data_IF_503878154899
#
_entry.id   IF_503878154899
#
_cell.length_a   1.000
_cell.length_b   1.000
_cell.length_c   1.000
_cell.angle_alpha   90.00
_cell.angle_beta   90.00
_cell.angle_gamma   90.00
#
_symmetry.space_group_name_H-M   'P 1'
#
loop_
_entity.id
_entity.type
_entity.pdbx_description
1 polymer ?
#
# COMPACT_ATOMS: atom_id res chain seq x y z
N UNK A 1 21.65 6.93 -37.60
CA UNK A 1 22.26 5.75 -38.35
C UNK A 1 21.62 4.73 -38.43
N UNK A 2 22.22 3.88 -39.13
CA UNK A 2 20.82 2.75 -39.92
C UNK A 2 22.31 1.58 -40.10
N UNK A 3 21.11 0.04 -39.92
CA UNK A 3 21.41 -0.77 -40.62
C UNK A 3 22.14 -0.78 -41.62
N UNK A 4 23.67 -1.79 -41.84
CA UNK A 4 23.85 -2.87 -40.96
C UNK A 4 24.63 -2.48 -39.90
N UNK A 5 25.35 -1.05 -39.68
CA UNK A 5 26.07 -0.12 -38.66
C UNK A 5 25.24 -0.33 -37.41
N UNK A 6 23.93 0.11 -37.09
CA UNK A 6 23.70 -0.03 -36.22
C UNK A 6 23.04 -0.96 -35.92
N UNK A 7 23.09 -1.98 -34.67
CA UNK A 7 22.22 -3.22 -34.50
C UNK A 7 22.32 -3.23 -33.18
N UNK A 8 20.93 -3.31 -32.34
CA UNK A 8 20.67 -3.22 -31.11
C UNK A 8 20.42 -4.52 -30.54
N UNK A 9 20.57 -5.73 -31.16
CA UNK A 9 20.94 -7.25 -30.77
C UNK A 9 22.15 -7.55 -30.25
N UNK A 10 23.04 -6.63 -30.59
CA UNK A 10 24.59 -7.14 -30.01
C UNK A 10 24.65 -7.02 -28.78
N UNK A 11 23.85 -6.15 -27.76
CA UNK A 11 23.61 -5.99 -26.09
C UNK A 11 22.94 -6.90 -26.01
N UNK A 12 22.22 -7.85 -26.38
CA UNK A 12 21.27 -8.98 -26.18
C UNK A 12 21.71 -10.34 -26.31
N UNK A 13 22.73 -10.49 -27.24
CA UNK A 13 23.00 -11.81 -26.91
C UNK A 13 23.45 -12.09 -26.23
N UNK A 14 23.91 -11.85 -24.91
CA UNK A 14 24.48 -12.96 -24.12
C UNK A 14 23.67 -12.65 -22.81
N UNK A 15 23.82 -13.20 -21.66
CA UNK A 15 22.98 -12.67 -20.16
C UNK A 15 24.01 -12.07 -19.57
N UNK A 16 24.87 -11.70 -19.63
CA UNK A 16 26.00 -10.92 -19.19
C UNK A 16 26.54 -9.26 -19.87
N UNK A 17 25.93 -9.83 -20.77
CA UNK A 17 25.43 -8.03 -21.81
C UNK A 17 24.09 -7.38 -21.45
N UNK A 18 23.25 -8.08 -21.30
CA UNK A 18 22.16 -7.96 -20.56
C UNK A 18 21.68 -7.45 -19.34
N UNK A 19 22.86 -7.95 -18.67
CA UNK A 19 22.92 -7.62 -17.42
C UNK A 19 23.76 -6.43 -17.00
N UNK A 20 24.48 -5.85 -17.71
CA UNK A 20 25.67 -4.71 -17.53
C UNK A 20 24.76 -3.60 -18.16
N UNK A 21 23.46 -3.85 -19.26
CA UNK A 21 23.02 -2.62 -19.69
C UNK A 21 21.25 -2.29 -19.14
N UNK A 22 21.64 -3.67 -18.35
CA UNK A 22 20.05 -3.12 -17.13
C UNK A 22 19.71 -1.54 -16.64
N UNK A 23 19.02 -1.02 -17.20
CA UNK A 23 18.64 0.61 -16.83
C UNK A 23 17.87 0.50 -15.52
N UNK A 24 16.61 -0.65 -14.92
CA UNK A 24 16.17 -0.43 -14.23
C UNK A 24 16.39 -2.04 -13.58
N UNK A 25 16.76 -2.24 -11.97
CA UNK A 25 17.16 -2.75 -11.13
C UNK A 25 16.34 -2.95 -9.90
N UNK A 26 15.71 -4.08 -9.45
CA UNK A 26 14.93 -4.28 -7.98
C UNK A 26 15.77 -4.49 -7.01
N UNK A 27 15.55 -3.98 -5.44
CA UNK A 27 16.38 -4.64 -4.39
C UNK A 27 15.14 -5.16 -3.89
N UNK A 28 14.91 -6.13 -2.58
CA UNK A 28 14.24 -6.27 -1.08
C UNK A 28 14.01 -4.92 -0.85
N UNK A 29 14.95 -3.75 -0.89
CA UNK A 29 14.16 -2.37 -0.27
C UNK A 29 13.23 -1.44 -0.85
N UNK A 30 13.17 -2.05 -1.51
CA UNK A 30 11.88 -1.21 -2.84
C UNK A 30 10.56 -1.62 -2.13
N UNK A 31 10.52 -2.72 -1.61
CA UNK A 31 9.46 -3.30 -1.20
C UNK A 31 8.98 -3.09 0.33
N UNK A 32 7.38 -3.19 0.74
CA UNK A 32 6.77 -2.41 1.21
C UNK A 32 5.95 -3.96 1.66
N UNK A 33 5.80 -4.89 2.78
CA UNK A 33 5.24 -5.70 2.75
C UNK A 33 3.78 -5.63 3.74
N UNK A 34 2.57 -5.71 2.95
CA UNK A 34 1.39 -5.38 3.37
C UNK A 34 1.32 -6.59 4.49
N UNK A 35 0.81 -6.58 5.64
CA UNK A 35 0.44 -7.44 6.35
C UNK A 35 -1.08 -6.71 7.02
N UNK A 36 -2.24 -7.85 7.17
CA UNK A 36 -3.35 -7.78 7.86
C UNK A 36 -3.50 -8.46 9.63
N UNK A 37 -3.92 -7.46 9.83
CA UNK A 37 -3.70 -7.71 11.76
C UNK A 37 -5.16 -7.99 12.36
N UNK A 38 -5.24 -9.08 13.12
CA UNK A 38 -6.64 -9.39 13.77
C UNK A 38 -6.59 -9.71 14.97
N UNK A 39 -7.50 -9.28 16.10
CA UNK A 39 -7.46 -9.90 17.49
C UNK A 39 -7.25 -11.02 17.74
N UNK A 40 -6.59 -11.77 18.68
CA UNK A 40 -6.64 -13.37 19.30
C UNK A 40 -5.25 -13.54 19.53
N UNK A 41 -5.02 -14.71 19.51
CA UNK A 41 -3.65 -15.41 19.98
C UNK A 41 -3.64 -16.99 18.85
N UNK A 42 -2.41 -17.07 18.63
CA UNK A 42 -2.10 -18.12 17.42
C UNK A 42 -3.32 -18.35 16.06
N UNK A 43 -4.29 -17.24 15.85
CA UNK A 43 -5.00 -16.77 14.64
C UNK A 43 -4.11 -16.47 13.37
N UNK A 44 -4.56 -17.85 12.41
CA UNK A 44 -3.92 -17.78 11.11
C UNK A 44 -5.27 -17.79 10.45
N UNK A 45 -6.03 -16.87 9.41
CA UNK A 45 -7.14 -16.68 8.79
C UNK A 45 -6.84 -16.70 7.48
N UNK A 46 -6.63 -17.85 6.73
CA UNK A 46 -5.88 -17.56 5.22
C UNK A 46 -7.35 -17.05 3.91
N UNK A 47 -7.05 -16.07 3.21
CA UNK A 47 -7.82 -15.66 2.41
C UNK A 47 -8.21 -16.00 0.79
N UNK A 48 -9.04 -16.56 0.82
CA UNK A 48 -8.91 -17.51 -0.33
C UNK A 48 -8.87 -17.46 -1.61
N UNK A 49 -9.15 -15.54 -1.78
CA UNK A 49 -8.80 -14.99 -2.57
C UNK A 49 -7.30 -14.46 -3.61
N UNK A 50 -6.74 -14.80 -2.09
CA UNK A 50 -5.29 -14.20 -2.39
C UNK A 50 -4.38 -15.68 -1.86
N UNK A 51 -3.86 -16.35 -2.19
CA UNK A 51 -3.41 -17.69 -2.07
C UNK A 51 -1.62 -17.34 -1.50
N UNK A 52 -2.14 -17.53 0.00
CA UNK A 52 -0.52 -17.08 0.94
C UNK A 52 -0.53 -16.09 1.98
N UNK A 53 -1.39 -15.35 1.23
CA UNK A 53 -1.81 -13.72 2.18
C UNK A 53 -2.90 -14.65 3.24
N UNK A 54 -2.99 -13.98 4.73
CA UNK A 54 -3.93 -14.19 5.70
C UNK A 54 -3.96 -13.05 6.45
N UNK A 55 -5.00 -13.22 7.44
CA UNK A 55 -5.21 -12.62 8.76
C UNK A 55 -4.29 -13.13 9.55
N UNK A 56 -3.61 -12.45 10.42
CA UNK A 56 -2.72 -13.03 11.37
C UNK A 56 -2.94 -12.29 12.53
N UNK A 57 -3.02 -13.06 13.50
CA UNK A 57 -2.69 -12.09 15.29
C UNK A 57 -1.97 -12.03 15.43
N UNK A 58 -1.53 -10.69 16.45
CA UNK A 58 -0.19 -10.14 16.83
C UNK A 58 0.76 -10.75 16.76
N UNK A 59 1.16 -11.75 17.51
CA UNK A 59 1.98 -12.43 17.51
C UNK A 59 2.19 -13.38 16.65
N UNK A 60 1.52 -13.75 15.48
CA UNK A 60 1.72 -14.09 14.19
C UNK A 60 2.37 -13.03 13.26
N UNK A 61 1.68 -11.70 13.50
CA UNK A 61 2.40 -10.85 12.45
C UNK A 61 3.65 -10.15 12.71
N UNK A 62 4.29 -10.88 13.90
CA UNK A 62 5.31 -9.99 14.78
C UNK A 62 6.34 -11.19 13.67
N UNK A 63 6.29 -12.34 14.28
CA UNK A 63 6.47 -13.20 13.38
C UNK A 63 6.90 -13.30 11.93
N UNK A 64 6.15 -12.96 11.38
CA UNK A 64 5.62 -12.63 9.70
C UNK A 64 6.92 -11.30 9.13
N UNK A 65 6.81 -9.98 10.28
CA UNK A 65 7.78 -9.10 9.95
C UNK A 65 9.00 -9.51 10.21
N UNK A 66 9.36 -10.13 11.44
CA UNK A 66 10.66 -10.25 11.94
C UNK A 66 11.35 -11.55 10.40
N UNK A 67 10.31 -12.28 10.09
CA UNK A 67 10.73 -13.45 8.80
C UNK A 67 10.95 -11.82 7.31
N UNK A 68 10.10 -11.17 6.72
CA UNK A 68 10.22 -9.97 6.21
C UNK A 68 11.44 -8.96 6.41
N UNK A 69 11.69 -8.44 7.27
CA UNK A 69 13.16 -8.36 7.74
C UNK A 69 14.29 -9.18 7.21
N UNK A 70 13.91 -10.15 7.98
CA UNK A 70 15.60 -11.39 7.70
C UNK A 70 15.74 -11.87 5.84
N UNK A 71 14.32 -10.74 5.42
CA UNK A 71 15.18 -11.34 3.76
C UNK A 71 15.76 -10.32 3.12
N UNK A 72 15.66 -8.58 3.98
CA UNK A 72 16.33 -7.56 3.56
C UNK A 72 14.72 -6.62 3.21
N UNK A 73 13.27 -6.99 3.17
CA UNK A 73 12.65 -6.23 2.98
C UNK A 73 12.29 -4.65 4.56
N UNK A 74 12.44 -3.30 4.04
CA UNK A 74 12.83 -2.45 5.42
C UNK A 74 11.41 -2.35 5.74
N UNK A 75 10.33 -2.67 5.19
CA UNK A 75 9.30 -2.25 5.72
C UNK A 75 8.14 -2.82 5.55
N UNK A 76 7.04 -2.88 6.33
CA UNK A 76 5.91 -3.31 6.51
C UNK A 76 4.81 -2.22 6.39
N UNK A 77 3.26 -2.23 5.91
CA UNK A 77 2.00 -1.48 6.21
C UNK A 77 1.22 -2.41 6.76
N UNK A 78 0.17 -1.78 7.56
CA UNK A 78 -0.18 -2.51 8.82
C UNK A 78 -2.17 -2.16 8.28
N UNK A 79 -2.63 -3.15 8.18
CA UNK A 79 -4.03 -3.16 8.05
C UNK A 79 -4.80 -3.54 8.81
N UNK A 80 -5.26 -3.32 10.22
CA UNK A 80 -6.37 -3.64 10.90
C UNK A 80 -8.24 -4.09 11.20
N UNK A 81 -7.93 -5.36 11.33
CA UNK A 81 -9.94 -5.86 11.38
C UNK A 81 -10.19 -5.77 12.66
N UNK A 82 -11.05 -5.12 13.19
CA UNK A 82 -11.18 -4.99 14.33
C UNK A 82 -12.23 -6.20 14.64
N UNK A 83 -12.09 -6.22 16.08
CA UNK A 83 -13.43 -7.12 16.91
C UNK A 83 -14.79 -6.98 16.58
N UNK A 84 -15.22 -5.27 16.35
CA UNK A 84 -16.38 -4.76 16.44
C UNK A 84 -16.22 -3.95 16.02
N UNK A 85 -17.06 -3.81 14.87
CA UNK A 85 -17.58 -2.14 13.74
C UNK A 85 -18.66 -1.59 13.86
N UNK A 86 -18.40 0.00 13.92
CA UNK A 86 -19.86 0.81 14.13
C UNK A 86 -19.44 1.56 13.64
N UNK A 87 -20.43 2.63 13.48
CA UNK A 87 -20.58 3.62 12.79
C UNK A 87 -19.53 4.92 12.44
N UNK A 88 -19.19 4.74 13.10
CA UNK A 88 -17.59 5.83 13.38
C UNK A 88 -16.36 5.09 13.56
N UNK A 89 -16.40 3.49 13.37
CA UNK A 89 -15.11 3.22 13.28
C UNK A 89 -14.17 3.26 14.57
N UNK A 90 -14.77 3.47 15.60
CA UNK A 90 -13.88 4.01 17.11
C UNK A 90 -12.85 2.72 17.48
N UNK A 91 -12.85 1.41 16.86
CA UNK A 91 -11.61 0.67 17.03
C UNK A 91 -10.52 1.46 16.67
N UNK A 92 -10.62 2.09 15.16
CA UNK A 92 -9.82 2.46 14.48
C UNK A 92 -8.58 3.49 15.42
N UNK A 93 -9.07 4.61 16.43
CA UNK A 93 -8.27 5.25 16.78
C UNK A 93 -8.04 5.38 18.45
N UNK A 94 -8.71 3.70 19.01
CA UNK A 94 -8.39 3.15 20.20
C UNK A 94 -7.04 2.72 20.41
N UNK A 95 -6.70 3.54 21.59
CA UNK A 95 -4.99 3.38 22.51
C UNK A 95 -4.62 1.50 22.60
N UNK A 96 -6.25 0.83 22.45
CA UNK A 96 -6.01 -0.81 22.41
C UNK A 96 -6.13 -1.58 21.17
N UNK A 97 -6.84 -0.58 20.32
CA UNK A 97 -7.03 -1.32 19.07
C UNK A 97 -5.86 -2.03 18.41
N UNK A 98 -5.84 -3.09 17.62
CA UNK A 98 -5.50 -4.21 16.84
C UNK A 98 -4.21 -3.93 16.64
N UNK A 99 -4.17 -2.64 15.35
CA UNK A 99 -3.10 -2.41 14.96
C UNK A 99 -2.36 -1.24 15.78
N UNK A 100 -2.93 -0.65 16.89
CA UNK A 100 -1.67 -0.13 17.85
C UNK A 100 -1.11 -1.24 19.01
N UNK A 101 -1.99 -1.90 19.40
CA UNK A 101 -1.28 -3.51 19.55
C UNK A 101 -0.07 -4.11 18.52
N UNK A 102 0.06 -4.24 17.13
CA UNK A 102 0.36 -4.49 16.56
C UNK A 102 2.15 -4.09 16.39
N UNK A 103 1.74 -2.74 16.05
CA UNK A 103 2.82 -1.33 16.46
C UNK A 103 3.70 -1.99 17.30
N UNK A 104 2.98 -1.75 18.91
CA UNK A 104 3.87 -1.46 19.79
C UNK A 104 4.76 -2.55 19.66
N UNK A 105 4.24 -4.57 19.54
CA UNK A 105 4.91 -5.24 19.35
C UNK A 105 5.75 -5.79 18.23
N UNK A 106 5.83 -4.84 17.42
CA UNK A 106 6.00 -5.29 16.30
C UNK A 106 7.75 -4.34 16.94
N UNK A 107 7.86 -3.75 16.89
CA UNK A 107 8.56 -2.38 17.28
C UNK A 107 9.42 -2.37 18.38
N UNK A 108 8.51 -3.79 19.51
CA UNK A 108 9.53 -4.12 20.51
C UNK A 108 10.60 -4.94 19.74
N UNK A 109 10.15 -6.30 18.85
CA UNK A 109 10.71 -7.77 19.15
C UNK A 109 11.68 -7.30 17.71
N UNK A 110 11.16 -6.32 16.61
CA UNK A 110 11.92 -5.60 15.32
C UNK A 110 12.06 -4.07 15.34
N UNK A 111 12.99 -3.82 16.57
CA UNK A 111 12.92 -2.04 16.18
C UNK A 111 13.67 -1.15 14.92
N UNK A 112 14.47 -1.97 13.84
CA UNK A 112 14.86 -1.21 13.00
C UNK A 112 13.93 -1.95 11.68
N UNK A 113 12.94 -2.58 12.04
CA UNK A 113 11.96 -2.55 10.68
C UNK A 113 10.77 -1.38 11.13
N UNK A 114 10.70 -0.69 9.52
CA UNK A 114 9.66 0.83 9.33
C UNK A 114 8.40 -0.15 9.57
N UNK A 115 7.74 0.81 10.42
CA UNK A 115 6.17 0.17 10.52
C UNK A 115 5.26 1.34 9.85
N UNK A 116 4.76 1.26 8.50
CA UNK A 116 3.73 2.05 8.31
C UNK A 116 2.15 1.50 8.34
N UNK A 117 1.12 2.46 8.87
CA UNK A 117 0.11 2.19 9.03
C UNK A 117 -0.75 2.88 8.04
N UNK A 118 -1.99 2.17 7.59
CA UNK A 118 -3.08 2.69 7.06
C UNK A 118 -4.17 3.12 7.32
N UNK A 119 -4.12 4.22 7.54
CA UNK A 119 -5.40 5.10 7.67
C UNK A 119 -6.44 5.47 7.06
N UNK A 120 -7.30 4.44 7.51
CA UNK A 120 -8.85 4.58 7.02
C UNK A 120 -9.84 3.94 7.82
N UNK A 121 -11.22 4.15 7.54
CA UNK A 121 -12.28 4.11 8.34
C UNK A 121 -12.84 2.63 7.87
N UNK A 122 -12.65 2.18 6.63
CA UNK A 122 -13.24 1.13 6.14
C UNK A 122 -13.39 -0.09 6.69
N UNK A 123 -12.22 -0.60 7.52
CA UNK A 123 -11.85 -1.68 7.89
C UNK A 123 -12.95 -1.44 9.50
N UNK A 124 -13.39 -0.47 9.73
CA UNK A 124 -13.41 -0.23 11.39
C UNK A 124 -14.65 0.16 11.04
N UNK A 125 -15.69 0.55 10.09
CA UNK A 125 -17.16 1.19 10.14
C UNK A 125 -18.31 -0.12 9.79
N UNK A 126 -18.89 -0.25 10.21
CA UNK A 126 -20.01 -1.24 10.51
C UNK A 126 -21.09 -0.99 8.52
N UNK A 127 -20.84 0.10 8.16
CA UNK A 127 -21.24 -0.19 6.37
C UNK A 127 -20.03 0.16 5.74
N UNK A 128 -18.52 -0.10 6.00
CA UNK A 128 -17.45 -0.43 5.04
C UNK A 128 -17.26 0.96 3.96
N UNK A 129 -17.68 1.92 4.45
CA UNK A 129 -17.36 3.13 3.43
C UNK A 129 -15.57 3.88 4.03
N UNK A 130 -15.02 4.64 3.74
CA UNK A 130 -13.82 5.32 4.03
C UNK A 130 -14.11 6.55 5.01
N UNK A 131 -15.41 6.50 5.09
CA UNK A 131 -15.80 8.16 6.20
C UNK A 131 -17.21 7.76 6.72
N UNK A 132 -17.37 9.31 7.31
CA UNK A 132 -18.38 9.33 7.84
C UNK A 132 -19.76 9.25 7.61
N UNK A 133 -20.85 8.25 7.23
CA UNK A 133 -21.52 8.90 6.68
C UNK A 133 -23.28 9.44 6.85
N UNK A 134 -23.46 10.53 6.11
CA UNK A 134 -24.52 11.47 6.16
C UNK A 134 -25.41 11.71 5.33
N UNK A 135 -26.79 11.27 5.57
CA UNK A 135 -27.97 10.97 4.59
C UNK A 135 -27.82 10.56 3.74
N UNK A 136 -26.66 9.02 3.81
CA UNK A 136 -26.84 7.95 2.97
C UNK A 136 -25.25 8.41 1.77
N UNK A 137 -24.70 9.26 2.06
CA UNK A 137 -23.55 9.93 1.32
C UNK A 137 -22.45 9.45 2.49
N UNK A 138 -21.14 9.81 1.80
CA UNK A 138 -19.91 10.07 2.81
C UNK A 138 -19.29 11.31 3.20
N UNK A 139 -19.69 11.98 3.75
CA UNK A 139 -19.73 13.40 4.62
C UNK A 139 -17.81 13.51 4.84
N UNK A 140 -17.44 14.26 3.70
CA UNK A 140 -15.85 14.53 3.87
C UNK A 140 -15.81 15.40 5.18
N UNK A 141 -15.56 16.30 5.87
CA UNK A 141 -15.53 17.47 6.59
C UNK A 141 -16.00 16.76 7.87
N UNK A 142 -16.61 15.39 7.88
CA UNK A 142 -17.20 14.83 9.48
C UNK A 142 -16.04 13.68 9.56
N UNK A 143 -15.62 13.37 8.32
CA UNK A 143 -14.54 12.34 8.49
C UNK A 143 -13.21 13.04 8.55
N UNK A 144 -12.41 13.77 8.79
CA UNK A 144 -11.19 14.19 8.83
C UNK A 144 -10.74 14.96 9.92
N UNK A 145 -11.67 14.47 11.03
CA UNK A 145 -10.91 14.84 12.67
C UNK A 145 -11.14 13.55 13.14
N UNK A 146 -11.55 12.15 12.50
CA UNK A 146 -11.21 11.05 12.87
C UNK A 146 -10.20 10.34 12.26
N UNK A 147 -10.05 10.42 10.84
CA UNK A 147 -8.67 10.03 10.17
C UNK A 147 -7.72 10.72 10.91
N UNK A 148 -7.33 11.84 11.52
CA UNK A 148 -6.50 12.98 12.16
C UNK A 148 -6.39 11.82 13.41
N UNK A 149 -7.63 11.68 14.08
CA UNK A 149 -7.56 11.17 15.31
C UNK A 149 -6.91 9.72 15.24
N UNK A 150 -6.74 8.88 13.95
CA UNK A 150 -6.33 7.40 13.66
C UNK A 150 -5.02 7.76 13.43
N UNK A 151 -4.43 8.66 12.95
CA UNK A 151 -2.79 8.88 12.32
C UNK A 151 -2.47 8.91 13.80
N UNK A 152 -2.86 10.14 14.58
CA UNK A 152 -2.35 10.43 15.74
C UNK A 152 -2.28 9.04 16.84
N UNK A 153 -3.57 8.18 17.16
CA UNK A 153 -3.54 7.00 18.05
C UNK A 153 -2.41 6.10 17.51
N UNK A 154 -2.02 5.95 15.93
CA UNK A 154 -0.74 5.55 15.56
C UNK A 154 0.61 5.91 15.90
N UNK A 155 0.92 7.28 15.89
CA UNK A 155 1.98 8.16 16.19
C UNK A 155 2.44 7.63 17.67
N UNK A 156 1.56 8.07 18.24
CA UNK A 156 1.33 7.67 20.14
C UNK A 156 2.10 5.89 20.17
N UNK A 157 1.30 4.78 19.47
CA UNK A 157 1.82 3.55 19.25
C UNK A 157 3.06 3.38 18.97
N UNK A 158 4.08 4.40 18.25
CA UNK A 158 5.36 3.91 17.84
C UNK A 158 5.07 3.71 16.31
N UNK A 159 4.54 4.01 15.74
CA UNK A 159 4.27 3.76 14.06
C UNK A 159 5.57 4.69 13.28
N UNK A 160 6.15 4.34 12.42
CA UNK A 160 7.61 5.12 11.79
C UNK A 160 6.72 6.23 10.48
N UNK A 161 5.76 5.89 10.30
CA UNK A 161 4.79 6.20 8.93
C UNK A 161 3.66 6.39 9.02
N UNK A 162 3.01 7.18 8.40
CA UNK A 162 1.15 6.81 8.76
C UNK A 162 1.37 7.18 6.91
N UNK A 163 -0.20 6.19 6.38
CA UNK A 163 -0.68 6.35 4.95
C UNK A 163 -1.68 6.04 5.28
N UNK A 164 -2.43 7.84 4.78
CA UNK A 164 -3.68 7.84 4.71
C UNK A 164 -4.23 7.22 3.32
N UNK A 165 -5.53 6.29 3.25
CA UNK A 165 -5.96 5.59 1.97
C UNK A 165 -7.24 6.45 1.81
N UNK A 166 -7.93 7.04 2.52
CA UNK A 166 -9.87 7.18 2.21
C UNK A 166 -9.99 7.76 1.70
N UNK A 167 -9.38 8.85 0.65
CA UNK A 167 -9.59 9.75 -0.19
C UNK A 167 -10.62 11.39 0.02
N UNK A 168 -10.43 11.50 1.29
CA UNK A 168 -11.28 12.70 1.99
C UNK A 168 -10.34 13.80 1.60
N UNK A 169 -10.92 15.05 0.73
CA UNK A 169 -10.23 16.14 0.53
C UNK A 169 -9.75 16.94 1.82
N UNK A 170 -8.49 17.10 1.82
CA UNK A 170 -7.58 18.08 2.78
C UNK A 170 -7.27 16.88 4.44
N UNK A 171 -7.31 15.79 3.71
CA UNK A 171 -7.08 14.76 5.26
C UNK A 171 -5.19 14.65 5.30
N UNK A 172 -4.88 15.27 4.70
CA UNK A 172 -3.17 15.01 4.55
C UNK A 172 -2.89 15.85 5.57
N UNK A 173 -3.48 17.14 5.18
CA UNK A 173 -3.51 18.49 6.11
C UNK A 173 -4.12 18.36 7.45
N UNK A 174 -5.30 18.11 7.73
CA UNK A 174 -5.49 17.32 9.09
C UNK A 174 -4.73 16.42 9.82
N UNK A 175 -4.35 15.67 9.07
CA UNK A 175 -2.92 14.45 9.32
C UNK A 175 -1.56 15.47 10.01
N UNK A 176 -1.44 16.06 8.96
CA UNK A 176 -0.03 17.06 9.16
C UNK A 176 -0.50 18.10 11.05
N UNK A 177 -1.35 18.97 10.99
CA UNK A 177 -2.30 19.71 11.68
C UNK A 177 -2.14 18.76 13.25
N UNK A 178 -2.64 17.55 13.39
CA UNK A 178 -2.02 16.59 14.55
C UNK A 178 -1.23 16.53 14.88
N UNK A 179 -0.39 16.12 14.21
CA UNK A 179 1.18 15.42 14.05
C UNK A 179 1.89 16.32 15.19
N UNK A 180 1.97 18.01 14.17
CA UNK A 180 2.78 18.51 14.85
C UNK A 180 2.40 19.60 16.13
N UNK A 181 1.30 19.31 15.97
CA UNK A 181 0.60 20.05 17.20
C UNK A 181 0.86 18.92 18.47
N UNK A 182 0.78 17.85 18.45
CA UNK A 182 1.34 16.83 19.44
C UNK A 182 2.56 16.08 19.45
N UNK A 183 3.82 16.36 18.90
CA UNK A 183 5.18 16.96 18.79
C UNK A 183 5.09 15.18 17.93
N UNK A 184 4.87 14.98 16.72
CA UNK A 184 5.22 13.93 15.82
C UNK A 184 5.08 15.05 14.73
N UNK A 185 6.10 15.86 14.92
CA UNK A 185 6.31 16.41 13.80
C UNK A 185 7.23 15.94 12.08
N UNK A 186 8.10 15.12 13.09
CA UNK A 186 9.23 14.12 12.44
C UNK A 186 8.65 13.47 11.58
N UNK A 187 7.15 12.65 12.00
CA UNK A 187 6.65 11.74 11.55
C UNK A 187 6.09 11.77 9.81
N UNK A 188 6.72 11.01 8.87
CA UNK A 188 6.13 11.30 7.30
C UNK A 188 4.74 10.72 7.59
N UNK A 189 4.27 11.07 5.93
CA UNK A 189 2.92 10.91 5.53
C UNK A 189 3.07 10.14 4.43
N UNK A 190 3.05 9.17 4.10
CA UNK A 190 2.64 8.46 2.65
C UNK A 190 1.30 8.71 2.05
N UNK A 191 1.16 9.26 1.34
CA UNK A 191 -0.67 9.77 0.95
C UNK A 191 -0.66 8.74 -0.22
N UNK A 192 -1.83 8.27 -0.51
CA UNK A 192 -2.61 7.74 -0.95
C UNK A 192 -2.96 8.71 -2.12
N UNK A 193 -2.01 9.65 -3.03
CA UNK A 193 -2.36 10.91 -3.65
C UNK A 193 -3.22 10.54 -4.49
N UNK A 194 -3.02 9.44 -5.44
CA UNK A 194 -3.63 9.10 -6.48
C UNK A 194 -4.28 7.58 -6.71
N UNK A 195 -5.64 7.54 -5.84
CA UNK A 195 -6.35 6.22 -5.60
C UNK A 195 -7.82 6.46 -6.49
N UNK A 196 -7.95 5.32 -7.61
CA UNK A 196 -8.61 4.93 -8.34
C UNK A 196 -9.85 4.24 -7.98
N UNK A 197 -10.88 4.40 -8.24
CA UNK A 197 -11.93 3.43 -8.23
C UNK A 197 -11.83 1.75 -9.00
N UNK A 198 -11.57 0.76 -8.41
CA UNK A 198 -10.63 -0.09 -9.11
C UNK A 198 -11.17 -1.29 -8.92
N UNK A 199 -11.87 -2.18 -9.97
CA UNK A 199 -11.91 -3.24 -9.42
C UNK A 199 -11.32 -4.66 -9.19
N UNK A 200 -9.27 -4.21 -8.61
CA UNK A 200 -8.72 -4.98 -8.66
C UNK A 200 -8.69 -4.55 -7.35
N UNK A 201 -9.30 -4.01 -6.39
CA UNK A 201 -9.47 -4.01 -4.99
C UNK A 201 -10.35 -5.51 -4.57
N UNK A 202 -10.99 -5.99 -5.31
CA UNK A 202 -12.00 -7.16 -5.12
C UNK A 202 -11.39 -8.31 -3.99
N UNK A 203 -10.34 -8.58 -4.27
CA UNK A 203 -9.55 -9.24 -2.52
C UNK A 203 -9.01 -8.53 -1.80
N UNK A 204 -8.71 -7.64 -1.63
CA UNK A 204 -8.46 -6.28 -0.71
C UNK A 204 -9.74 -6.15 0.15
N UNK A 205 -11.37 -6.49 -0.43
CA UNK A 205 -12.08 -6.06 0.55
C UNK A 205 -12.48 -7.72 1.78
N UNK A 206 -12.19 -8.55 0.55
CA UNK A 206 -12.69 -9.56 1.28
C UNK A 206 -11.57 -9.93 2.44
N UNK A 207 -10.08 -9.30 2.13
CA UNK A 207 -9.13 -9.68 3.09
C UNK A 207 -9.40 -8.65 4.63
N UNK A 208 -9.75 -7.22 3.98
CA UNK A 208 -10.10 -6.58 5.73
C UNK A 208 -11.66 -6.34 5.62
N UNK A 209 -12.38 -7.18 5.63
CA UNK A 209 -13.80 -7.23 5.76
C UNK A 209 -14.27 -5.92 5.21
N UNK A 210 -14.21 -5.08 4.01
CA UNK A 210 -14.03 -3.76 3.82
C UNK A 210 -15.05 -3.50 2.75
N UNK A 211 -16.19 -4.68 2.26
CA UNK A 211 -16.84 -4.38 1.45
C UNK A 211 -17.95 -3.37 1.91
N UNK A 212 -18.43 -2.24 1.12
CA UNK A 212 -19.43 -1.77 1.53
C UNK A 212 -20.81 -1.91 1.26
N UNK A 213 -21.39 -2.04 2.32
CA UNK A 213 -22.59 -2.17 2.16
C UNK A 213 -23.97 -1.52 1.72
N UNK A 214 -23.84 -0.70 0.92
CA UNK A 214 -24.82 0.37 0.01
C UNK A 214 -23.86 1.01 -1.42
N UNK A 215 -24.37 1.25 -2.17
CA UNK A 215 -23.48 2.27 -2.90
C UNK A 215 -22.54 1.35 -3.60
N UNK A 216 -21.01 2.30 -3.61
CA UNK A 216 -19.99 2.19 -4.05
C UNK A 216 -18.68 3.07 -3.47
N UNK A 217 -17.71 3.44 -4.00
CA UNK A 217 -16.80 4.46 -3.47
C UNK A 217 -16.88 5.60 -4.40
N UNK A 218 -17.11 4.88 -5.90
CA UNK A 218 -16.63 6.38 -6.91
C UNK A 218 -17.22 8.10 -6.76
N UNK A 219 -17.81 8.01 -5.35
CA UNK A 219 -17.83 9.56 -5.31
C UNK A 219 -16.77 10.16 -4.64
N UNK A 220 -15.64 9.38 -4.30
CA UNK A 220 -14.26 9.83 -3.57
C UNK A 220 -13.22 9.01 -4.04
N UNK A 221 -13.29 8.13 -4.97
CA UNK A 221 -12.03 7.15 -5.22
C UNK A 221 -12.46 7.59 -6.87
N UNK A 222 -11.15 8.18 -7.34
CA UNK A 222 -11.00 8.70 -8.62
C UNK A 222 -11.52 7.84 -10.02
N UNK A 223 -11.88 8.34 -10.95
CA UNK A 223 -12.35 7.29 -12.10
C UNK A 223 -11.05 7.09 -12.81
N UNK A 224 -10.97 6.24 -12.82
CA UNK A 224 -9.96 5.32 -13.72
C UNK A 224 -9.53 6.29 -15.35
N UNK A 225 -10.48 6.87 -15.63
CA UNK A 225 -10.61 7.85 -17.09
C UNK A 225 -9.84 8.81 -17.05
N UNK A 226 -9.51 9.52 -15.59
CA UNK A 226 -9.31 10.87 -15.56
C UNK A 226 -7.57 10.60 -15.13
N UNK A 227 -6.66 10.75 -15.95
CA UNK A 227 -5.63 10.74 -15.76
C UNK A 227 -5.08 12.43 -15.16
N UNK A 228 -5.62 13.66 -15.56
CA UNK A 228 -5.09 15.18 -15.31
C UNK A 228 -5.83 14.77 -13.48
N UNK A 229 -6.65 14.45 -13.22
CA UNK A 229 -7.30 14.24 -12.08
C UNK A 229 -6.54 13.85 -11.19
N UNK A 230 -6.12 12.83 -11.72
CA UNK A 230 -5.06 12.00 -10.74
C UNK A 230 -3.88 12.77 -10.28
N UNK A 231 -3.43 13.84 -11.37
CA UNK A 231 -2.36 14.73 -11.09
C UNK A 231 -2.28 15.93 -10.38
N UNK A 232 -4.09 16.57 -10.22
CA UNK A 232 -4.21 17.60 -9.49
C UNK A 232 -4.26 17.10 -8.09
N UNK A 233 -5.01 15.44 -7.79
CA UNK A 233 -5.04 14.99 -6.32
C UNK A 233 -3.45 15.20 -5.72
N UNK A 234 -2.43 14.66 -6.93
CA UNK A 234 -1.00 14.58 -6.10
C UNK A 234 -1.06 16.29 -5.63
N UNK A 235 -1.02 16.77 -6.36
CA UNK A 235 -0.77 18.30 -6.18
C UNK A 235 -1.13 18.69 -4.89
N UNK A 236 -2.19 18.72 -4.62
CA UNK A 236 -3.15 18.93 -3.63
C UNK A 236 -2.54 18.51 -2.00
N UNK A 237 -1.87 17.16 -2.04
CA UNK A 237 -1.98 16.50 -1.18
C UNK A 237 -0.38 16.68 -0.39
N UNK A 238 0.09 17.23 -1.69
CA UNK A 238 2.06 17.57 -1.96
C UNK A 238 1.69 19.17 -1.05
N UNK A 239 0.83 19.79 -1.57
CA UNK A 239 0.91 21.15 -0.14
C UNK A 239 0.40 20.78 0.72
N UNK A 240 -0.43 19.69 1.29
CA UNK A 240 -1.00 19.62 2.51
C UNK A 240 -0.09 18.76 3.17
N UNK A 241 1.21 18.43 3.02
CA UNK A 241 2.17 18.57 3.29
C UNK A 241 2.69 16.86 3.74
N UNK A 242 2.72 16.04 2.24
CA UNK A 242 2.99 14.50 2.05
C UNK A 242 4.42 14.74 1.92
N UNK A 243 5.16 13.53 2.24
CA UNK A 243 6.17 13.36 2.45
C UNK A 243 6.51 12.77 1.16
N UNK A 244 5.73 11.35 0.67
CA UNK A 244 5.67 10.71 -0.06
C UNK A 244 4.45 10.27 -0.94
N UNK A 245 4.33 10.15 -2.19
CA UNK A 245 2.96 10.38 -3.17
C UNK A 245 3.12 8.72 -3.54
N UNK A 246 1.28 8.18 -3.36
CA UNK A 246 1.53 6.87 -4.01
C UNK A 246 0.41 6.93 -4.91
N UNK A 247 0.38 6.14 -5.87
CA UNK A 247 -0.25 5.62 -6.99
C UNK A 247 -0.66 4.47 -6.65
N UNK A 248 -2.28 4.18 -6.30
CA UNK A 248 -2.69 2.50 -6.94
C UNK A 248 -4.32 2.66 -7.70
N UNK A 249 -4.19 1.62 -8.01
CA UNK A 249 -3.34 0.46 -8.63
C UNK A 249 -2.12 0.87 -8.75
N UNK A 250 -0.90 -0.53 -9.08
CA UNK A 250 0.03 0.22 -10.02
C UNK A 250 0.36 -0.53 -11.40
N UNK A 251 -0.37 -1.35 -11.57
CA UNK A 251 0.20 -2.15 -12.97
C UNK A 251 -1.01 -1.64 -14.30
N UNK A 252 -2.01 -1.36 -13.66
CA UNK A 252 -2.84 -0.86 -15.08
C UNK A 252 -2.52 0.86 -15.40
N UNK A 253 -1.77 1.59 -14.22
CA UNK A 253 -1.18 2.90 -14.17
C UNK A 253 -0.29 3.28 -14.29
N UNK A 254 0.85 2.75 -14.68
CA UNK A 254 2.00 2.85 -15.30
C UNK A 254 2.46 3.91 -15.65
N UNK A 255 1.30 4.71 -16.77
CA UNK A 255 1.32 6.46 -17.24
C UNK A 255 1.05 7.23 -16.31
N UNK A 256 0.24 6.81 -15.33
CA UNK A 256 0.36 7.77 -13.89
C UNK A 256 1.71 7.95 -13.30
N UNK A 257 1.89 6.91 -13.23
CA UNK A 257 3.22 6.73 -12.20
C UNK A 257 4.41 7.19 -12.71
N UNK A 258 4.32 7.28 -13.74
CA UNK A 258 5.17 8.20 -15.32
C UNK A 258 5.07 9.34 -15.23
N UNK A 259 4.00 9.85 -15.37
CA UNK A 259 3.40 11.09 -15.19
C UNK A 259 4.33 11.86 -13.68
N UNK A 260 3.32 11.05 -12.58
CA UNK A 260 4.15 11.75 -11.69
C UNK A 260 5.58 11.85 -10.67
N UNK A 261 6.24 11.15 -11.63
CA UNK A 261 7.94 11.40 -11.56
C UNK A 261 8.15 12.29 -12.36
N UNK A 262 7.55 12.26 -12.83
CA UNK A 262 8.41 13.61 -13.97
C UNK A 262 7.83 14.77 -13.51
N UNK A 263 7.29 15.16 -12.74
CA UNK A 263 6.48 16.12 -12.16
C UNK A 263 6.59 16.66 -11.02
N UNK A 264 7.00 15.40 -9.57
CA UNK A 264 6.95 15.90 -8.74
C UNK A 264 8.55 15.66 -8.57
N UNK A 265 9.16 15.98 -7.58
CA UNK A 265 10.79 15.73 -6.60
C UNK A 265 10.45 14.95 -5.62
N UNK A 266 9.29 14.72 -5.17
CA UNK A 266 8.50 13.95 -3.95
C UNK A 266 9.66 12.70 -4.74
N UNK A 267 9.56 11.45 -3.47
CA UNK A 267 9.42 10.08 -3.63
C UNK A 267 8.13 9.47 -3.79
N UNK A 268 8.13 8.03 -4.90
CA UNK A 268 6.86 7.83 -6.22
C UNK A 268 6.54 6.43 -4.97
N UNK A 269 5.18 6.22 -4.69
CA UNK A 269 5.39 5.04 -4.24
C UNK A 269 4.32 4.41 -5.02
N UNK A 270 3.87 2.44 -5.35
CA UNK A 270 2.95 2.78 -5.80
C UNK A 270 2.31 1.21 -5.45
N UNK A 271 1.21 0.68 -5.72
CA UNK A 271 0.55 -0.15 -5.29
C UNK A 271 0.52 -1.29 -6.22
N UNK A 272 1.08 -2.38 -5.73
CA UNK A 272 0.85 -3.60 -6.78
C UNK A 272 -0.28 -4.40 -5.74
N UNK A 273 -1.54 -4.12 -6.25
CA UNK A 273 -2.60 -4.34 -5.26
C UNK A 273 -3.27 -5.96 -5.32
N UNK A 274 -4.43 -6.08 -4.98
CA UNK A 274 -5.13 -7.91 -4.19
C UNK A 274 -5.39 -8.56 -5.72
N UNK A 275 -5.84 -7.61 -6.38
CA UNK A 275 -6.37 -8.17 -7.59
C UNK A 275 -5.23 -8.30 -8.30
N UNK A 276 -4.55 -7.66 -8.94
CA UNK A 276 -2.85 -7.79 -9.76
C UNK A 276 -1.92 -9.05 -9.11
N UNK A 277 -2.10 -9.27 -7.91
CA UNK A 277 -1.74 -10.66 -7.36
C UNK A 277 -2.44 -11.56 -7.53
N UNK A 278 -3.38 -11.56 -7.29
CA UNK A 278 -4.23 -12.82 -7.48
C UNK A 278 -4.62 -13.39 -9.17
N UNK A 279 -4.50 -12.32 -10.03
CA UNK A 279 -4.56 -12.54 -11.71
C UNK A 279 -3.17 -13.11 -11.70
N UNK A 280 -1.88 -13.21 -11.42
CA UNK A 280 -0.95 -13.71 -11.93
C UNK A 280 -0.98 -14.78 -10.74
N UNK A 281 -1.11 -15.10 -9.46
CA UNK A 281 -1.14 -16.31 -8.93
C UNK A 281 -2.10 -17.16 -9.60
N UNK A 282 -3.39 -16.95 -10.40
CA UNK A 282 -4.89 -17.73 -10.74
C UNK A 282 -4.19 -18.03 -12.10
N UNK A 283 -3.04 -17.25 -12.66
CA UNK A 283 -2.63 -17.79 -14.07
C UNK A 283 -1.26 -18.53 -13.66
N UNK A 284 -0.78 -18.26 -13.39
CA UNK A 284 0.70 -19.36 -12.18
C UNK A 284 -0.06 -20.79 -12.20
N UNK A 285 -1.11 -20.67 -11.51
CA UNK A 285 -1.27 -21.82 -10.87
C UNK A 285 -1.91 -22.94 -12.01
N UNK A 286 -2.65 -22.29 -12.98
CA UNK A 286 -3.42 -22.88 -14.23
C UNK A 286 -1.74 -23.08 -15.13
N UNK A 287 -0.72 -23.01 -15.01
CA UNK A 287 0.68 -23.10 -15.60
C UNK A 287 0.19 -22.03 -17.12
N UNK A 288 -0.26 -21.67 -17.34
CA UNK A 288 -0.37 -20.39 -18.47
C UNK A 288 0.84 -19.72 -18.47
N UNK A 289 1.44 -19.19 -17.90
CA UNK A 289 2.71 -17.76 -17.05
C UNK A 289 3.63 -18.68 -15.90
N UNK A 290 5.19 -18.50 -16.37
CA UNK A 290 5.81 -19.10 -15.12
C UNK A 290 5.73 -17.64 -14.23
N UNK A 291 5.37 -18.01 -13.10
CA UNK A 291 4.52 -17.25 -11.76
C UNK A 291 6.20 -16.49 -11.50
N UNK A 292 6.91 -17.05 -11.11
CA UNK A 292 8.40 -16.33 -10.81
C UNK A 292 8.86 -15.08 -11.45
N UNK A 293 8.78 -15.42 -13.01
CA UNK A 293 8.99 -14.46 -14.19
C UNK A 293 7.71 -13.50 -14.12
N UNK A 294 6.95 -13.88 -14.07
CA UNK A 294 5.83 -12.92 -14.17
C UNK A 294 5.63 -11.56 -12.67
N UNK A 295 6.32 -12.30 -11.61
CA UNK A 295 6.33 -11.40 -10.47
C UNK A 295 7.44 -10.33 -10.79
N UNK A 296 8.62 -11.30 -11.33
CA UNK A 296 9.78 -9.93 -11.47
C UNK A 296 9.47 -9.43 -12.41
N UNK A 297 8.64 -9.78 -13.51
CA UNK A 297 8.80 -8.70 -15.28
C UNK A 297 7.40 -7.22 -14.69
N UNK A 298 6.62 -7.67 -13.57
CA UNK A 298 5.35 -6.67 -13.25
C UNK A 298 6.25 -5.55 -12.08
N UNK A 299 7.24 -6.28 -11.24
CA UNK A 299 7.45 -5.42 -10.40
C UNK A 299 8.31 -4.71 -10.78
N UNK A 300 9.39 -5.09 -12.16
CA UNK A 300 9.83 -4.08 -12.51
C UNK A 300 9.49 -3.26 -13.46
N UNK A 301 8.85 -3.43 -14.14
CA UNK A 301 7.68 -2.45 -14.62
C UNK A 301 7.47 -0.99 -14.14
N UNK A 302 6.68 -1.74 -13.20
CA UNK A 302 6.18 -0.89 -11.94
C UNK A 302 7.54 0.30 -11.16
N UNK A 303 8.83 -0.39 -11.16
CA UNK A 303 9.69 0.24 -10.93
C UNK A 303 10.52 1.27 -12.01
N UNK A 304 10.14 0.69 -13.40
CA UNK A 304 10.76 1.45 -14.28
C UNK A 304 9.57 2.47 -14.75
N UNK A 305 8.78 2.85 -14.43
CA UNK A 305 7.57 3.57 -14.47
C UNK A 305 7.97 5.09 -13.65
N UNK A 306 8.69 4.65 -12.65
CA UNK A 306 9.47 5.46 -11.88
C UNK A 306 9.31 5.88 -10.38
N UNK A 307 8.54 4.17 -9.66
CA UNK A 307 8.61 3.86 -8.33
C UNK A 307 9.61 3.57 -7.72
N UNK A 308 9.84 4.63 -6.57
CA UNK A 308 10.95 4.79 -5.30
C UNK A 308 10.44 3.10 -4.86
N UNK A 309 8.73 3.29 -3.85
CA UNK A 309 8.76 1.93 -3.15
C UNK A 309 7.64 0.96 -3.44
N UNK A 310 7.67 -0.08 -3.67
CA UNK A 310 6.34 -0.60 -3.86
C UNK A 310 5.59 -1.82 -2.95
N UNK A 311 4.75 -1.00 -2.77
CA UNK A 311 3.70 -1.83 -1.94
C UNK A 311 3.34 -3.61 -2.76
N UNK A 312 3.59 -4.29 -2.03
CA UNK A 312 3.35 -5.71 -3.04
C UNK A 312 3.37 -7.21 -1.72
N UNK A 313 2.05 -7.67 -2.00
CA UNK A 313 1.51 -8.89 -1.47
C UNK A 313 3.13 -9.99 -1.79
N UNK A 314 3.86 -9.91 -3.16
CA UNK A 314 4.95 -10.64 -3.24
C UNK A 314 6.30 -9.99 -2.62
N UNK A 315 6.05 -8.99 -1.69
CA UNK A 315 7.75 -8.86 -1.23
C UNK A 315 8.67 -9.74 -0.74
N UNK A 316 8.27 -10.91 -0.37
CA UNK A 316 8.98 -12.21 0.12
C UNK A 316 9.42 -13.13 -0.86
N UNK A 317 8.15 -13.33 -1.95
CA UNK A 317 8.37 -14.49 -3.04
C UNK A 317 10.16 -13.36 -3.87
N UNK A 318 9.16 -12.07 -4.38
CA UNK A 318 9.90 -11.26 -4.88
C UNK A 318 12.04 -11.50 -4.48
N UNK A 319 11.85 -10.80 -3.00
CA UNK A 319 13.12 -11.09 -2.08
C UNK A 319 14.04 -12.25 -2.54
N UNK A 320 13.16 -13.52 -2.24
CA UNK A 320 13.53 -14.62 -2.68
C UNK A 320 14.50 -15.01 -4.05
N UNK A 321 13.38 -14.63 -4.76
CA UNK A 321 13.93 -14.32 -6.16
C UNK A 321 15.08 -13.71 -6.78
N UNK A 322 15.43 -12.68 -6.12
CA UNK A 322 16.76 -11.50 -6.40
C UNK A 322 17.88 -12.28 -5.49
N UNK A 323 17.78 -12.69 -4.44
CA UNK A 323 18.65 -14.00 -3.83
C UNK A 323 19.25 -15.05 -5.13
N UNK A 324 18.42 -14.67 -5.67
CA UNK A 324 18.98 -16.32 -6.95
C UNK A 324 19.53 -16.03 -7.97
N UNK A 325 19.72 -14.65 -8.72
CA UNK A 325 20.36 -13.96 -9.48
C UNK A 325 21.34 -13.06 -8.97
#
# INVERSE_FOLDING_TARGET
>A
MYFPVYRPRRLRKSEGLRKMVRETRLSPEDFIYPLFVVHGRKVKHDIQSMPGVAQLSVDLAVKEAQEAFGMGIPAIILFGIPKKKDLRGTEAYSRSGVVQQAIRAIKKEVPGLVVITDVCLCEYTSHGHCGIVVRGDVDNDASLGLLARMALSHAEAGADMVAPSDMMDGRVKAIREILDREGFEDLPILSYAAKHASVFYGPFREAAESTPQFGDRKSYQMDPANPREAIREVRLDVQEGADIIMIKPALAYLDIIRTVREKFDLPVGAYNVSGEYSMIKAAAQQGWIDGDRAIMEVLTAIKRAGADLIITYFAKEAARLLKKE
#
